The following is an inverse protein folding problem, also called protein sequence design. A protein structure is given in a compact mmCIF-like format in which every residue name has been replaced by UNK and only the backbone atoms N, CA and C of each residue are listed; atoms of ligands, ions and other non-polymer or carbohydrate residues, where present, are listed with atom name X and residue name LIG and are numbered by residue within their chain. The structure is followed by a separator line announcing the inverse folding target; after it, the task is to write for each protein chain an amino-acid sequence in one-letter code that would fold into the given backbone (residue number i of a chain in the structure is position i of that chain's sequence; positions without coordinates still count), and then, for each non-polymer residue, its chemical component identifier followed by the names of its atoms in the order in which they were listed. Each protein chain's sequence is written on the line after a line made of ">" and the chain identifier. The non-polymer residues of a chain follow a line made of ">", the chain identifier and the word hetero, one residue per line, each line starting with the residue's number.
data_IF_335476354787
#
_entry.id   IF_335476354787
#
_cell.length_a   1.000
_cell.length_b   1.000
_cell.length_c   1.000
_cell.angle_alpha   90.00
_cell.angle_beta   90.00
_cell.angle_gamma   90.00
#
_symmetry.space_group_name_H-M   'P 1'
#
loop_
_entity.id
_entity.type
_entity.pdbx_description
1 polymer ?
#
# COMPACT_ATOMS: atom_id res chain seq x y z
N UNK A 1 -24.06 -13.83 24.88
CA UNK A 1 -24.79 -14.94 23.96
C UNK A 1 -23.81 -14.99 23.27
N UNK A 2 -23.09 -16.07 22.95
CA UNK A 2 -22.20 -15.85 21.43
C UNK A 2 -22.84 -16.35 20.51
N UNK A 3 -23.25 -15.79 19.41
CA UNK A 3 -23.46 -15.61 18.21
C UNK A 3 -22.48 -16.44 17.13
N UNK A 4 -22.24 -17.56 17.21
CA UNK A 4 -21.33 -18.05 16.25
C UNK A 4 -21.19 -17.90 14.47
N UNK A 5 -20.78 -17.27 13.80
CA UNK A 5 -21.30 -16.90 12.52
C UNK A 5 -20.27 -18.28 12.19
N UNK A 6 -21.33 -19.13 10.43
CA UNK A 6 -20.75 -19.83 9.86
C UNK A 6 -19.26 -21.21 10.51
N UNK A 7 -19.57 -22.20 10.73
CA UNK A 7 -18.57 -23.77 10.61
C UNK A 7 -17.97 -23.72 9.82
N UNK A 8 -17.62 -23.10 8.36
CA UNK A 8 -16.36 -23.61 7.64
C UNK A 8 -15.67 -22.44 7.44
N UNK A 9 -15.62 -20.91 8.04
CA UNK A 9 -14.53 -19.88 7.92
C UNK A 9 -13.47 -20.52 9.34
N UNK A 10 -11.91 -20.29 8.81
CA UNK A 10 -10.99 -19.99 9.44
C UNK A 10 -11.38 -19.07 10.89
N UNK A 11 -11.67 -18.13 10.49
CA UNK A 11 -11.84 -17.16 11.27
C UNK A 11 -13.16 -17.47 12.30
N UNK A 12 -13.71 -16.85 13.08
CA UNK A 12 -14.27 -16.60 14.11
C UNK A 12 -14.99 -15.44 14.70
N UNK A 13 -15.98 -14.70 14.57
CA UNK A 13 -16.24 -13.45 15.51
C UNK A 13 -16.23 -13.83 16.84
N UNK A 14 -15.96 -13.32 17.71
CA UNK A 14 -16.08 -13.31 19.29
C UNK A 14 -17.14 -11.69 19.49
N UNK A 15 -18.40 -12.29 20.12
CA UNK A 15 -19.03 -10.87 20.03
C UNK A 15 -19.10 -10.59 22.18
N UNK A 16 -17.42 -9.98 22.05
CA UNK A 16 -17.35 -9.47 23.78
C UNK A 16 -17.64 -7.54 23.87
N UNK A 17 -17.33 -7.57 25.17
CA UNK A 17 -17.33 -6.18 25.94
C UNK A 17 -16.08 -5.17 24.67
N UNK A 18 -15.17 -6.28 24.17
CA UNK A 18 -14.47 -5.33 23.61
C UNK A 18 -14.10 -6.45 21.85
N UNK A 19 -15.06 -5.58 20.50
CA UNK A 19 -14.67 -6.22 19.60
C UNK A 19 -13.38 -7.19 19.24
N UNK A 20 -13.86 -8.67 19.33
CA UNK A 20 -12.43 -9.50 18.89
C UNK A 20 -12.42 -10.50 17.47
N UNK A 21 -11.32 -10.32 16.99
CA UNK A 21 -11.33 -11.38 15.59
C UNK A 21 -10.79 -12.17 16.75
N UNK A 22 -11.31 -13.53 16.50
CA UNK A 22 -10.40 -14.70 16.83
C UNK A 22 -10.64 -15.47 15.51
N UNK A 23 -9.43 -16.05 15.14
CA UNK A 23 -8.93 -16.57 13.79
C UNK A 23 -8.78 -18.51 14.82
N UNK A 24 -9.69 -19.31 14.23
CA UNK A 24 -9.20 -20.21 14.92
C UNK A 24 -8.47 -21.11 13.62
N UNK A 25 -7.55 -21.92 14.36
CA UNK A 25 -6.95 -22.74 13.30
C UNK A 25 -7.27 -23.82 13.07
N UNK A 26 -7.42 -24.18 11.55
CA UNK A 26 -8.15 -25.51 11.20
C UNK A 26 -7.39 -26.76 11.24
N UNK A 27 -5.76 -26.62 11.36
CA UNK A 27 -5.15 -27.71 11.48
C UNK A 27 -4.94 -28.33 13.25
N UNK A 28 -5.21 -27.62 13.67
CA UNK A 28 -5.20 -28.16 15.18
C UNK A 28 -6.27 -27.62 16.37
N UNK A 29 -7.18 -28.67 16.90
CA UNK A 29 -7.88 -28.46 18.13
C UNK A 29 -7.49 -27.09 19.22
N UNK A 30 -5.81 -26.53 18.92
CA UNK A 30 -5.40 -25.45 19.59
C UNK A 30 -5.65 -24.24 18.95
N UNK A 31 -6.11 -23.81 19.98
CA UNK A 31 -6.37 -22.48 19.10
C UNK A 31 -4.69 -21.26 18.74
N UNK A 32 -4.60 -20.93 17.25
CA UNK A 32 -3.15 -20.43 16.92
C UNK A 32 -2.57 -18.91 17.19
N UNK A 33 -4.59 -18.65 17.18
CA UNK A 33 -4.14 -17.07 17.39
C UNK A 33 -5.23 -16.38 17.73
N UNK A 34 -5.03 -15.43 18.63
CA UNK A 34 -6.30 -14.62 19.75
C UNK A 34 -6.09 -12.78 18.92
N UNK A 35 -7.17 -12.38 18.06
CA UNK A 35 -6.63 -10.67 18.64
C UNK A 35 -7.89 -10.32 20.32
N UNK A 36 -6.77 -10.27 21.11
CA UNK A 36 -7.00 -9.60 21.94
C UNK A 36 -6.92 -8.19 21.91
N UNK A 37 -8.11 -7.20 22.56
CA UNK A 37 -8.34 -6.08 22.23
C UNK A 37 -8.16 -5.20 21.33
N UNK A 38 -8.54 -5.56 20.17
CA UNK A 38 -8.72 -4.70 18.51
C UNK A 38 -9.75 -3.87 19.02
N UNK A 39 -9.17 -2.96 19.65
CA UNK A 39 -10.24 -1.36 19.96
C UNK A 39 -8.97 -0.44 19.23
N UNK A 40 -9.63 -0.35 17.64
CA UNK A 40 -9.07 0.68 16.93
C UNK A 40 -9.29 2.43 17.61
N UNK A 41 -8.37 3.09 16.84
CA UNK A 41 -8.46 4.66 17.80
C UNK A 41 -8.67 6.20 16.98
N UNK A 42 -9.23 6.26 17.38
CA UNK A 42 -9.34 8.09 16.38
C UNK A 42 -8.34 9.06 17.56
N UNK A 43 -7.65 9.61 16.14
CA UNK A 43 -6.45 10.88 16.30
C UNK A 43 -7.19 11.99 16.24
N UNK A 44 -8.53 12.69 17.05
CA UNK A 44 -9.01 14.10 16.36
C UNK A 44 -8.49 15.38 16.46
N UNK A 45 -8.98 16.54 16.20
CA UNK A 45 -7.98 17.81 16.25
C UNK A 45 -6.78 18.13 15.92
N UNK A 46 -5.85 18.22 16.34
CA UNK A 46 -4.44 18.00 16.25
C UNK A 46 -3.80 16.98 16.04
N UNK A 47 -4.60 15.56 16.83
CA UNK A 47 -4.17 14.24 16.85
C UNK A 47 -3.91 14.04 18.57
N UNK A 48 -4.29 15.54 19.26
CA UNK A 48 -4.06 15.13 21.01
C UNK A 48 -5.49 14.17 21.81
N UNK A 49 -6.76 14.29 20.82
CA UNK A 49 -7.62 14.04 21.35
C UNK A 49 -7.78 12.50 20.77
N UNK A 50 -7.77 11.53 21.92
CA UNK A 50 -8.05 9.87 21.24
C UNK A 50 -9.21 9.38 21.37
N UNK A 51 -9.80 8.93 20.48
CA UNK A 51 -11.19 8.60 20.89
C UNK A 51 -11.42 6.57 20.84
N UNK A 52 -11.27 6.29 21.47
CA UNK A 52 -11.38 5.07 20.98
C UNK A 52 -12.52 4.09 21.00
N UNK A 53 -12.82 3.43 20.02
CA UNK A 53 -14.24 3.03 19.58
C UNK A 53 -14.92 2.28 20.43
N UNK A 54 -14.17 1.58 21.50
CA UNK A 54 -14.65 1.41 22.70
C UNK A 54 -15.27 2.08 23.38
N UNK A 55 -15.13 3.81 23.16
CA UNK A 55 -16.10 4.70 23.62
C UNK A 55 -17.39 5.16 23.14
N UNK A 56 -17.89 4.30 21.60
CA UNK A 56 -18.60 4.87 20.58
C UNK A 56 -19.77 4.00 21.44
N UNK A 57 -21.01 4.69 21.45
CA UNK A 57 -22.35 3.56 21.71
C UNK A 57 -22.71 2.62 20.43
N UNK A 58 -23.31 1.44 20.96
CA UNK A 58 -23.41 0.24 19.92
C UNK A 58 -25.10 0.56 19.23
N UNK A 59 -25.20 1.01 18.21
CA UNK A 59 -26.06 1.32 17.08
C UNK A 59 -27.10 -0.30 16.66
N UNK A 60 -25.94 -0.87 16.22
CA UNK A 60 -26.25 -2.07 15.52
C UNK A 60 -25.80 -3.11 15.07
N UNK A 61 -25.89 -4.03 14.51
CA UNK A 61 -25.20 -5.26 13.33
C UNK A 61 -26.00 -5.63 12.51
N UNK A 62 -25.61 -6.03 11.31
CA UNK A 62 -26.15 -6.05 9.98
C UNK A 62 -25.30 -7.59 9.46
N UNK A 63 -25.45 -8.44 9.06
CA UNK A 63 -25.37 -9.43 8.24
C UNK A 63 -25.63 -9.01 6.34
N UNK A 64 -24.62 -9.02 6.10
CA UNK A 64 -24.85 -9.31 4.23
C UNK A 64 -24.11 -10.04 3.76
N UNK A 65 -24.95 -9.99 2.31
CA UNK A 65 -23.82 -11.04 1.24
C UNK A 65 -23.91 -12.72 1.48
N UNK A 66 -24.93 -12.71 2.17
CA UNK A 66 -25.66 -14.26 2.56
C UNK A 66 -24.69 -14.46 3.49
N UNK A 67 -24.34 -13.96 4.72
CA UNK A 67 -23.21 -13.87 5.90
C UNK A 67 -22.18 -13.77 5.65
N UNK A 68 -21.64 -13.41 4.52
CA UNK A 68 -19.83 -13.58 4.35
C UNK A 68 -19.69 -11.86 4.89
N UNK A 69 -20.50 -11.18 4.80
CA UNK A 69 -20.01 -9.88 5.60
C UNK A 69 -21.16 -9.25 6.76
N UNK A 70 -20.61 -8.90 7.42
CA UNK A 70 -20.80 -8.43 8.94
C UNK A 70 -20.41 -6.31 9.13
N UNK A 71 -21.67 -5.58 9.37
CA UNK A 71 -21.52 -3.97 9.36
C UNK A 71 -22.41 -4.12 10.89
N UNK A 72 -20.88 -3.71 11.59
CA UNK A 72 -21.38 -2.72 12.48
C UNK A 72 -21.51 -1.30 12.74
N UNK A 73 -22.73 -0.42 13.41
CA UNK A 73 -22.53 0.66 13.57
C UNK A 73 -22.45 0.81 14.82
N UNK A 74 -21.84 2.33 15.27
CA UNK A 74 -21.32 2.47 16.40
C UNK A 74 -21.04 4.07 16.26
N UNK A 75 -21.92 5.11 17.54
CA UNK A 75 -22.28 6.34 17.02
C UNK A 75 -21.58 7.16 18.65
N UNK A 76 -20.23 8.03 18.17
CA UNK A 76 -20.21 8.70 19.01
C UNK A 76 -20.90 10.03 19.72
N UNK A 77 -21.77 10.15 20.58
CA UNK A 77 -22.49 11.43 21.04
C UNK A 77 -21.45 12.81 21.17
N UNK A 78 -20.26 12.63 21.79
CA UNK A 78 -19.67 13.62 21.67
C UNK A 78 -18.90 14.62 20.43
N UNK A 79 -18.74 14.31 19.30
CA UNK A 79 -18.01 14.65 18.55
C UNK A 79 -19.28 14.16 17.11
N UNK A 80 -20.64 13.88 17.16
CA UNK A 80 -21.48 13.42 16.62
C UNK A 80 -21.07 12.31 15.12
N UNK A 81 -19.97 11.25 15.69
CA UNK A 81 -19.65 10.57 14.76
C UNK A 81 -20.59 9.52 14.85
N UNK A 82 -20.82 8.71 13.50
CA UNK A 82 -21.38 7.55 13.13
C UNK A 82 -19.67 6.63 12.35
N UNK A 83 -19.45 5.87 13.15
CA UNK A 83 -18.70 4.88 12.56
C UNK A 83 -19.39 3.95 12.13
N UNK A 84 -18.73 3.43 10.58
CA UNK A 84 -19.58 1.68 10.48
C UNK A 84 -18.16 1.46 9.92
N UNK A 85 -18.14 -0.06 10.91
CA UNK A 85 -17.13 -1.27 10.86
C UNK A 85 -17.48 -2.51 9.98
N UNK A 86 -17.05 -2.34 9.04
CA UNK A 86 -17.89 -3.39 7.54
C UNK A 86 -16.41 -4.85 8.32
N UNK A 87 -16.61 -5.84 8.35
CA UNK A 87 -16.37 -7.10 8.30
C UNK A 87 -16.14 -8.05 7.40
N UNK A 88 -15.35 -8.48 6.02
CA UNK A 88 -15.58 -9.78 5.73
C UNK A 88 -15.14 -10.93 5.81
N UNK A 89 -15.72 -12.07 6.03
CA UNK A 89 -14.64 -13.38 6.01
C UNK A 89 -15.07 -14.27 4.84
N UNK A 90 -13.78 -14.95 4.51
CA UNK A 90 -13.64 -16.07 3.20
C UNK A 90 -12.81 -16.77 4.23
N UNK A 91 -12.65 -18.07 2.89
CA UNK A 91 -12.27 -19.31 3.15
C UNK A 91 -10.93 -18.84 4.04
N UNK A 92 -10.15 -18.73 3.38
CA UNK A 92 -8.68 -18.46 4.09
C UNK A 92 -8.36 -16.82 4.64
N UNK A 93 -9.19 -15.99 4.62
CA UNK A 93 -9.18 -14.70 4.45
C UNK A 93 -10.28 -14.02 5.45
N UNK A 94 -10.09 -13.18 6.62
CA UNK A 94 -10.90 -11.98 6.88
C UNK A 94 -10.35 -10.75 6.48
N UNK A 95 -11.18 -9.54 5.86
CA UNK A 95 -10.79 -8.25 6.25
C UNK A 95 -11.73 -7.22 6.85
N UNK A 96 -11.34 -6.20 7.12
CA UNK A 96 -12.29 -5.07 7.55
C UNK A 96 -11.67 -3.84 7.16
N UNK A 97 -12.57 -2.85 7.13
CA UNK A 97 -12.51 -1.51 7.10
C UNK A 97 -13.64 -0.49 7.86
N UNK A 98 -12.89 0.65 8.23
CA UNK A 98 -14.00 1.93 8.83
C UNK A 98 -14.54 2.62 7.77
N UNK A 99 -15.55 3.08 7.68
CA UNK A 99 -16.11 4.33 7.28
C UNK A 99 -16.53 5.26 8.84
N UNK A 100 -16.02 6.75 8.89
CA UNK A 100 -16.80 7.45 9.48
C UNK A 100 -17.46 8.71 9.35
N UNK A 101 -18.49 8.77 9.64
CA UNK A 101 -19.59 9.89 8.87
C UNK A 101 -19.56 11.57 9.87
N UNK A 102 -19.26 12.31 9.69
CA UNK A 102 -19.56 13.49 10.30
C UNK A 102 -21.31 13.79 10.41
N UNK A 103 -21.82 13.56 11.34
CA UNK A 103 -23.06 13.74 11.28
C UNK A 103 -23.52 14.91 12.08
N UNK A 104 -22.79 15.11 12.89
CA UNK A 104 -22.70 17.05 13.52
C UNK A 104 -22.67 18.52 12.76
N UNK A 105 -22.82 19.21 12.93
CA UNK A 105 -23.03 20.53 12.24
C UNK A 105 -21.45 21.43 12.21
N UNK A 106 -20.68 20.58 12.87
CA UNK A 106 -19.13 21.40 12.73
C UNK A 106 -18.08 20.60 12.47
N UNK A 107 -17.34 20.92 11.32
CA UNK A 107 -15.96 20.28 11.28
C UNK A 107 -15.18 19.15 12.46
N UNK A 108 -14.16 18.34 11.85
CA UNK A 108 -14.07 17.44 13.19
C UNK A 108 -12.81 16.90 12.33
N UNK A 109 -11.55 17.31 12.41
CA UNK A 109 -9.74 17.51 11.89
C UNK A 109 -9.95 15.42 12.66
N UNK A 110 -9.71 14.85 11.69
CA UNK A 110 -8.95 13.39 11.83
C UNK A 110 -7.41 13.34 11.14
N UNK A 111 -6.64 13.16 11.76
CA UNK A 111 -5.61 13.17 12.03
C UNK A 111 -4.75 11.61 11.63
N UNK A 112 -5.20 10.75 12.67
CA UNK A 112 -4.49 9.26 12.32
C UNK A 112 -6.32 8.09 12.61
N UNK A 113 -5.71 7.18 12.00
CA UNK A 113 -6.37 5.98 12.67
C UNK A 113 -5.88 4.88 12.78
N UNK A 114 -5.56 4.38 14.35
CA UNK A 114 -5.13 3.30 14.36
C UNK A 114 -5.99 2.05 14.05
N UNK A 115 -6.05 1.66 12.65
CA UNK A 115 -6.78 0.29 12.00
C UNK A 115 -6.90 -0.76 13.15
N UNK A 116 -5.99 -1.13 13.70
CA UNK A 116 -6.12 -2.55 14.83
C UNK A 116 -5.37 -1.69 15.71
N UNK A 117 -5.34 -2.99 17.23
CA UNK A 117 -4.24 -2.66 18.24
C UNK A 117 -4.50 -3.84 18.73
N UNK A 118 -3.27 -4.98 18.63
CA UNK A 118 -3.76 -6.54 18.89
C UNK A 118 -2.45 -6.72 19.68
N UNK A 119 -3.00 -7.81 20.60
CA UNK A 119 -1.82 -8.66 21.13
C UNK A 119 -1.98 -10.33 20.20
N UNK A 120 -0.61 -10.74 19.81
CA UNK A 120 -0.56 -12.15 19.31
C UNK A 120 0.24 -13.06 20.15
N UNK A 121 -0.33 -14.18 20.52
CA UNK A 121 -0.21 -15.13 21.28
C UNK A 121 1.24 -16.11 20.46
N UNK A 122 1.49 -15.91 19.40
CA UNK A 122 1.99 -16.31 18.39
C UNK A 122 3.15 -15.25 18.21
N UNK A 123 4.59 -15.89 18.14
CA UNK A 123 5.74 -14.94 17.22
C UNK A 123 5.54 -14.10 16.26
N UNK A 124 5.71 -12.98 16.41
CA UNK A 124 5.24 -12.28 15.37
C UNK A 124 6.78 -11.51 14.87
N UNK A 125 6.67 -11.58 13.85
CA UNK A 125 8.09 -11.14 12.65
C UNK A 125 7.90 -9.77 11.78
N UNK A 126 8.25 -8.82 11.45
CA UNK A 126 8.02 -7.88 10.21
C UNK A 126 9.00 -8.85 9.57
N UNK A 127 8.76 -8.47 7.94
CA UNK A 127 9.33 -9.20 7.09
C UNK A 127 10.28 -8.12 6.96
N UNK A 128 11.66 -8.79 7.55
CA UNK A 128 12.74 -8.38 7.55
C UNK A 128 13.51 -8.59 5.44
N UNK A 129 13.52 -7.65 4.91
CA UNK A 129 14.49 -7.74 3.55
C UNK A 129 16.01 -7.58 4.15
N UNK A 130 16.51 -8.57 4.00
CA UNK A 130 17.95 -8.42 4.01
C UNK A 130 19.23 -8.97 2.71
N UNK A 131 18.66 -8.12 2.36
CA UNK A 131 20.15 -7.65 1.42
C UNK A 131 21.24 -7.92 1.49
N UNK A 132 22.37 -8.87 1.21
CA UNK A 132 23.43 -8.71 1.18
C UNK A 132 24.45 -7.96 -0.01
N UNK A 133 25.03 -6.76 0.01
CA UNK A 133 25.38 -6.13 -1.06
C UNK A 133 26.91 -6.52 -1.31
N UNK A 134 27.89 -7.21 -2.44
CA UNK A 134 28.93 -8.08 -2.53
C UNK A 134 29.73 -6.69 -3.20
N UNK A 135 30.76 -7.46 -3.38
CA UNK A 135 32.24 -6.33 -4.00
C UNK A 135 31.68 -6.18 -5.54
N UNK A 136 31.10 -4.68 -5.63
CA UNK A 136 30.66 -4.00 -7.09
C UNK A 136 29.30 -4.07 -7.20
N UNK A 137 28.35 -4.00 -6.42
CA UNK A 137 26.72 -4.31 -6.10
C UNK A 137 26.26 -3.32 -5.76
N UNK A 138 27.00 -2.43 -5.54
CA UNK A 138 26.55 -0.69 -5.04
C UNK A 138 27.63 0.26 -4.85
N UNK A 139 27.41 1.01 -5.99
CA UNK A 139 27.99 2.57 -6.28
C UNK A 139 27.82 3.51 -5.30
N UNK A 140 26.68 3.47 -4.65
CA UNK A 140 25.80 4.74 -3.88
C UNK A 140 24.49 3.84 -2.92
N UNK A 141 24.59 2.80 -2.36
CA UNK A 141 23.98 2.29 -1.58
C UNK A 141 24.24 1.64 -0.45
N UNK A 142 24.53 2.49 0.80
CA UNK A 142 24.90 1.24 1.67
C UNK A 142 24.03 0.04 2.38
N UNK A 143 24.30 -1.07 2.60
CA UNK A 143 23.83 -2.28 3.48
C UNK A 143 22.38 -1.50 3.98
N UNK A 144 22.17 -0.61 4.99
CA UNK A 144 21.63 0.04 6.00
C UNK A 144 20.08 0.64 4.78
N UNK A 145 20.44 1.07 3.75
CA UNK A 145 19.73 1.98 2.98
C UNK A 145 19.23 0.62 2.25
N UNK A 146 19.37 -0.34 1.76
CA UNK A 146 18.41 -1.75 0.90
C UNK A 146 17.76 -2.61 2.01
N UNK A 147 18.47 -2.52 2.92
CA UNK A 147 17.85 -3.21 4.48
C UNK A 147 16.86 -2.27 5.55
N UNK A 148 15.65 -1.66 4.85
CA UNK A 148 14.58 -1.22 5.68
C UNK A 148 14.38 -2.48 6.23
N UNK A 149 13.73 -2.11 7.95
CA UNK A 149 13.79 -2.71 8.87
C UNK A 149 12.44 -3.36 9.19
N UNK A 150 11.15 -2.84 8.49
CA UNK A 150 10.30 -2.43 8.59
C UNK A 150 9.07 -2.99 6.91
N UNK A 151 9.31 -4.43 6.98
CA UNK A 151 8.33 -4.64 5.95
C UNK A 151 6.70 -5.07 6.52
N UNK A 152 6.13 -4.84 5.70
CA UNK A 152 4.87 -5.18 5.44
C UNK A 152 4.78 -6.50 4.27
N UNK A 153 3.75 -7.38 4.42
CA UNK A 153 2.33 -7.69 5.99
C UNK A 153 3.44 -7.57 7.24
N UNK A 154 2.77 -8.06 8.30
CA UNK A 154 3.63 -8.84 9.42
C UNK A 154 2.85 -10.72 9.40
N UNK A 155 4.10 -11.25 9.60
CA UNK A 155 4.09 -12.57 9.52
C UNK A 155 4.00 -13.08 11.35
N UNK A 156 2.83 -13.60 11.37
CA UNK A 156 2.42 -14.18 12.44
C UNK A 156 2.35 -15.81 12.95
N UNK A 157 3.39 -16.53 13.70
CA UNK A 157 3.66 -18.02 13.66
C UNK A 157 3.44 -18.78 12.59
N UNK A 158 4.47 -18.09 11.51
CA UNK A 158 4.66 -18.83 9.89
C UNK A 158 3.41 -19.39 9.39
N UNK A 159 2.28 -18.25 9.56
CA UNK A 159 0.88 -19.69 9.50
C UNK A 159 -0.16 -18.29 9.28
N UNK A 160 0.15 -17.15 9.53
CA UNK A 160 -0.48 -16.08 9.10
C UNK A 160 0.36 -14.47 9.01
N UNK A 161 -0.46 -14.09 7.52
CA UNK A 161 -0.11 -12.55 7.40
C UNK A 161 -1.05 -11.85 7.80
N UNK A 162 -0.62 -10.52 8.44
CA UNK A 162 -2.18 -9.30 8.39
C UNK A 162 -1.00 -7.40 8.17
N UNK A 163 -1.86 -7.26 7.38
CA UNK A 163 -1.28 -6.01 6.70
C UNK A 163 -2.31 -5.27 5.98
N UNK A 164 -2.20 -3.85 5.64
CA UNK A 164 -3.14 -2.73 5.11
C UNK A 164 -3.27 -3.49 3.60
N UNK A 165 -3.85 -3.27 2.98
CA UNK A 165 -4.03 -3.31 1.12
C UNK A 165 -3.17 -2.31 0.38
N UNK A 166 -3.02 -1.27 1.37
CA UNK A 166 -2.35 0.05 0.49
C UNK A 166 -1.50 0.66 1.58
N UNK A 167 -0.25 0.44 0.74
CA UNK A 167 1.34 1.05 1.79
C UNK A 167 1.14 2.82 2.20
N UNK A 168 0.00 2.88 3.37
CA UNK A 168 -0.26 4.23 3.66
C UNK A 168 -0.45 4.26 5.25
N UNK A 169 0.09 3.08 5.58
CA UNK A 169 -0.36 2.84 7.23
C UNK A 169 0.91 2.35 7.85
N UNK A 170 1.47 2.63 8.86
CA UNK A 170 2.81 2.23 9.87
C UNK A 170 1.95 0.91 10.65
N UNK A 171 2.98 0.02 10.60
CA UNK A 171 2.81 -1.12 11.95
C UNK A 171 3.57 -1.37 12.40
N UNK A 172 3.65 -0.85 13.86
CA UNK A 172 4.49 -1.22 14.83
C UNK A 172 4.14 -2.95 15.67
N UNK A 173 5.30 -3.04 15.71
CA UNK A 173 5.18 -4.46 16.28
C UNK A 173 6.11 -4.28 18.06
N UNK A 174 5.93 -4.80 18.92
CA UNK A 174 6.62 -4.70 20.40
C UNK A 174 6.10 -5.98 21.16
N UNK A 175 6.83 -7.14 21.38
CA UNK A 175 6.35 -8.11 22.48
C UNK A 175 5.57 -8.87 21.96
N UNK A 176 5.24 -9.07 21.01
CA UNK A 176 3.97 -9.75 20.31
C UNK A 176 2.79 -8.85 20.02
N UNK A 177 2.22 -7.41 20.11
CA UNK A 177 1.74 -6.53 20.12
C UNK A 177 2.12 -5.74 19.20
N UNK A 178 0.51 -5.68 18.01
CA UNK A 178 1.10 -5.13 16.63
C UNK A 178 0.08 -4.16 16.46
N UNK A 179 0.27 -2.86 16.35
CA UNK A 179 -0.17 -2.00 15.87
C UNK A 179 -0.45 -1.23 14.70
N UNK A 180 -1.52 -1.06 13.80
CA UNK A 180 -1.62 -0.14 12.76
C UNK A 180 -1.71 0.68 12.36
N UNK A 181 -1.29 2.22 12.33
CA UNK A 181 -1.84 3.57 12.00
C UNK A 181 -1.68 4.15 10.58
N UNK A 182 -2.98 4.55 9.99
CA UNK A 182 -3.06 5.02 8.96
C UNK A 182 -3.35 6.83 9.37
N UNK A 183 -2.12 6.74 8.27
CA UNK A 183 -2.02 8.98 8.35
C UNK A 183 -3.31 9.44 7.18
N UNK A 184 -4.12 10.36 8.22
CA UNK A 184 -5.49 10.47 7.34
C UNK A 184 -5.10 12.01 6.81
N UNK A 185 -4.86 12.89 7.69
CA UNK A 185 -4.41 14.35 7.57
C UNK A 185 -5.26 15.04 7.37
N UNK A 186 -6.70 14.66 7.40
CA UNK A 186 -8.52 15.14 6.77
C UNK A 186 -8.79 16.15 7.89
N UNK A 187 -10.14 16.77 6.92
CA UNK A 187 -10.87 17.31 7.86
C UNK A 187 -12.34 17.22 7.39
N UNK A 188 -13.11 16.47 8.04
CA UNK A 188 -14.73 15.81 7.52
C UNK A 188 -15.42 17.46 8.10
N UNK A 189 -16.12 17.92 7.10
CA UNK A 189 -16.89 18.70 7.25
C UNK A 189 -18.22 17.91 7.53
N UNK A 190 -19.61 18.65 7.78
CA UNK A 190 -20.81 18.46 7.95
C UNK A 190 -21.11 17.18 7.20
N UNK A 191 -21.64 16.30 7.28
CA UNK A 191 -22.19 15.30 5.99
C UNK A 191 -20.89 14.55 5.70
N UNK A 192 -19.48 14.79 5.93
CA UNK A 192 -18.63 14.03 5.07
C UNK A 192 -18.44 12.82 5.40
N UNK A 193 -17.51 11.75 4.42
CA UNK A 193 -17.29 10.62 5.02
C UNK A 193 -15.97 10.14 4.54
N UNK A 194 -15.52 9.88 5.46
CA UNK A 194 -14.25 9.11 5.61
C UNK A 194 -13.83 7.71 5.36
N UNK A 195 -12.99 7.21 4.28
CA UNK A 195 -12.67 5.65 4.29
C UNK A 195 -11.58 5.01 4.71
N UNK A 196 -11.37 4.19 5.50
CA UNK A 196 -10.48 4.03 6.10
C UNK A 196 -9.90 2.89 5.14
N UNK A 197 -8.30 2.06 4.53
CA UNK A 197 -7.88 1.07 4.22
C UNK A 197 -8.69 -0.02 4.68
N UNK A 198 -8.51 -0.58 3.70
CA UNK A 198 -8.87 -2.38 4.42
C UNK A 198 -7.78 -2.91 5.22
N UNK A 199 -8.06 -3.10 6.39
CA UNK A 199 -6.82 -4.31 6.84
C UNK A 199 -7.30 -5.59 6.27
N UNK A 200 -6.04 -6.57 5.95
CA UNK A 200 -6.69 -8.29 5.76
C UNK A 200 -5.58 -8.66 6.16
N UNK A 201 -5.96 -9.73 7.47
CA UNK A 201 -5.53 -11.29 8.08
C UNK A 201 -5.44 -11.95 6.68
N UNK A 202 -4.61 -13.06 6.37
CA UNK A 202 -4.60 -14.21 5.61
C UNK A 202 -4.12 -15.56 6.47
N UNK A 203 -4.65 -16.79 6.43
CA UNK A 203 -3.89 -17.78 6.97
C UNK A 203 -3.60 -18.71 6.01
N UNK A 204 -2.72 -19.58 6.36
CA UNK A 204 -1.94 -20.68 5.26
C UNK A 204 -1.45 -21.31 6.17
N UNK A 205 -0.99 -22.79 5.38
CA UNK A 205 -0.49 -23.74 6.04
C UNK A 205 0.79 -23.29 6.60
N UNK A 206 2.14 -24.10 6.97
CA UNK A 206 3.32 -23.60 7.41
C UNK A 206 4.03 -23.99 5.99
N UNK A 207 4.65 -23.24 5.69
CA UNK A 207 5.47 -23.45 4.75
C UNK A 207 5.05 -22.78 3.14
N UNK A 208 3.89 -22.50 3.19
CA UNK A 208 2.91 -21.65 2.66
C UNK A 208 2.93 -19.76 2.49
N UNK A 209 3.19 -19.44 3.18
CA UNK A 209 2.90 -18.11 3.42
C UNK A 209 3.57 -17.19 2.41
N UNK A 210 4.41 -17.20 1.73
CA UNK A 210 4.57 -16.68 0.32
C UNK A 210 3.91 -16.89 -0.73
N UNK A 211 3.36 -17.65 -0.59
CA UNK A 211 2.18 -18.45 -2.23
C UNK A 211 0.85 -17.74 -1.48
N UNK A 212 0.50 -17.65 0.04
CA UNK A 212 -1.08 -17.27 0.07
C UNK A 212 -1.19 -15.87 -0.44
N UNK A 213 0.08 -15.18 -0.02
CA UNK A 213 0.49 -13.80 0.34
C UNK A 213 0.82 -13.19 -1.03
N UNK A 214 1.15 -13.56 -2.11
CA UNK A 214 1.30 -13.23 -3.57
C UNK A 214 0.01 -13.77 -3.78
N UNK A 215 -1.11 -14.31 -4.17
CA UNK A 215 -2.04 -14.63 -4.24
C UNK A 215 -3.50 -13.59 -4.05
N UNK A 216 -3.09 -13.03 -2.43
CA UNK A 216 -3.83 -12.17 -2.17
C UNK A 216 -3.64 -10.81 -2.83
N UNK A 217 -1.58 -9.88 -3.10
CA UNK A 217 -1.54 -9.40 -4.00
C UNK A 217 -1.81 -9.69 -5.27
N UNK A 218 -2.32 -10.88 -5.95
CA UNK A 218 -2.79 -11.04 -7.13
C UNK A 218 -4.32 -10.01 -7.15
N UNK A 219 -4.94 -10.85 -5.92
CA UNK A 219 -6.58 -10.18 -6.19
C UNK A 219 -6.43 -8.98 -5.52
N UNK A 220 -5.87 -8.22 -5.08
CA UNK A 220 -5.28 -6.95 -4.72
C UNK A 220 -5.41 -6.26 -6.37
N UNK A 221 -4.58 -6.87 -6.67
CA UNK A 221 -4.38 -5.97 -8.66
C UNK A 221 -5.42 -5.75 -9.32
N UNK A 222 -5.59 -4.28 -9.58
CA UNK A 222 -6.75 -4.39 -10.85
C UNK A 222 -6.08 -4.60 -12.02
N UNK A 223 -4.72 -4.84 -12.25
CA UNK A 223 -4.49 -5.10 -13.50
C UNK A 223 -3.41 -6.42 -13.97
N UNK A 224 -3.63 -7.19 -14.67
CA UNK A 224 -2.71 -8.39 -15.07
C UNK A 224 -1.45 -7.88 -15.15
N UNK A 225 -0.85 -9.06 -14.64
CA UNK A 225 0.99 -8.59 -14.50
C UNK A 225 1.37 -9.38 -15.74
N UNK A 226 2.05 -8.07 -16.84
CA UNK A 226 2.66 -8.98 -17.65
C UNK A 226 4.23 -8.71 -17.34
N UNK A 227 5.15 -9.99 -17.58
CA UNK A 227 6.80 -9.85 -17.94
C UNK A 227 6.82 -8.89 -18.66
N UNK A 228 7.67 -8.12 -18.50
CA UNK A 228 8.34 -6.94 -19.83
C UNK A 228 9.74 -7.07 -19.58
N UNK A 229 10.46 -7.30 -20.63
CA UNK A 229 12.09 -6.61 -20.53
C UNK A 229 12.11 -5.31 -20.49
N UNK A 230 12.87 -4.21 -20.16
CA UNK A 230 12.83 -2.87 -19.90
C UNK A 230 14.01 -2.69 -20.28
N UNK A 231 14.35 -1.72 -21.08
CA UNK A 231 15.59 -0.16 -20.89
C UNK A 231 15.42 1.11 -20.29
N UNK A 232 16.34 1.74 -19.63
CA UNK A 232 15.95 3.01 -19.13
C UNK A 232 17.12 3.65 -19.35
N UNK A 233 16.99 4.62 -19.86
CA UNK A 233 18.15 5.72 -19.89
C UNK A 233 18.95 5.91 -18.82
N UNK A 234 18.78 5.90 -17.58
CA UNK A 234 19.35 6.49 -16.48
C UNK A 234 20.87 6.40 -16.58
N UNK A 235 21.16 5.63 -16.66
CA UNK A 235 22.64 5.60 -16.71
C UNK A 235 23.86 5.83 -17.58
N UNK A 236 22.94 6.69 -18.52
CA UNK A 236 23.84 7.47 -19.69
C UNK A 236 23.54 8.54 -19.76
N UNK A 237 23.15 9.15 -18.95
CA UNK A 237 22.80 11.16 -18.65
C UNK A 237 22.20 11.21 -17.03
N UNK A 238 21.95 10.69 -16.54
CA UNK A 238 21.40 11.18 -15.22
C UNK A 238 20.52 12.21 -15.10
N UNK A 239 20.42 13.68 -14.21
CA UNK A 239 19.59 14.18 -13.89
C UNK A 239 20.28 15.42 -15.47
N UNK A 240 20.87 15.46 -16.01
CA UNK A 240 21.34 15.82 -17.37
C UNK A 240 20.33 16.16 -18.53
N UNK A 241 19.75 15.07 -18.50
CA UNK A 241 19.17 14.55 -19.89
C UNK A 241 19.23 14.13 -20.87
N UNK A 242 18.64 13.81 -22.37
CA UNK A 242 19.36 13.59 -23.32
C UNK A 242 19.02 14.66 -24.50
N UNK A 243 20.20 15.40 -25.23
CA UNK A 243 19.19 15.80 -26.26
C UNK A 243 18.91 14.89 -27.38
N UNK A 244 18.13 15.43 -28.23
CA UNK A 244 17.50 14.70 -29.89
C UNK A 244 18.34 13.95 -30.73
N UNK A 245 20.44 14.71 -30.47
CA UNK A 245 20.71 13.40 -31.02
C UNK A 245 21.32 12.20 -30.33
N UNK A 246 21.46 12.46 -28.82
CA UNK A 246 21.82 11.19 -28.39
C UNK A 246 20.75 10.20 -27.68
N UNK A 247 19.55 10.43 -28.49
CA UNK A 247 18.49 9.46 -28.46
C UNK A 247 18.65 8.64 -29.92
N UNK A 248 18.96 9.84 -30.42
CA UNK A 248 19.47 9.10 -31.91
C UNK A 248 20.29 8.48 -32.16
N UNK A 249 21.51 9.08 -31.56
CA UNK A 249 22.49 7.81 -30.98
C UNK A 249 22.27 6.56 -30.64
N UNK A 250 21.45 6.33 -29.60
CA UNK A 250 21.22 5.41 -28.80
C UNK A 250 20.10 4.55 -29.34
N UNK A 251 19.24 5.02 -29.86
CA UNK A 251 18.35 4.02 -30.77
C UNK A 251 19.05 3.65 -32.26
N UNK A 252 19.99 3.91 -32.68
CA UNK A 252 21.01 3.46 -33.63
C UNK A 252 21.82 2.34 -33.29
N UNK A 253 21.93 2.33 -31.57
CA UNK A 253 22.45 1.35 -30.64
C UNK A 253 21.91 -0.01 -30.48
N UNK A 254 20.64 0.59 -30.49
CA UNK A 254 19.82 -0.95 -30.31
C UNK A 254 19.12 -1.31 -31.35
N UNK A 255 19.36 -0.98 -32.37
CA UNK A 255 18.83 -1.30 -34.04
C UNK A 255 19.43 -2.29 -34.52
N UNK A 256 21.06 -1.88 -34.37
CA UNK A 256 22.08 -2.30 -34.26
C UNK A 256 22.14 -3.91 -33.60
N UNK A 257 22.50 -3.74 -32.35
CA UNK A 257 22.20 -5.04 -31.02
C UNK A 257 21.01 -5.43 -31.41
N UNK A 258 20.04 -5.20 -31.98
CA UNK A 258 18.94 -6.21 -32.32
C UNK A 258 19.19 -6.69 -33.94
N UNK A 259 20.00 -6.34 -35.07
CA UNK A 259 20.04 -6.84 -35.82
C UNK A 259 21.52 -7.90 -36.14
N UNK A 260 22.20 -7.55 -35.39
CA UNK A 260 23.35 -8.06 -34.93
C UNK A 260 23.45 -9.51 -34.19
N UNK A 261 22.74 -9.19 -33.30
CA UNK A 261 22.58 -10.14 -31.72
C UNK A 261 20.94 -10.87 -31.76
N UNK A 262 20.21 -10.15 -31.65
CA UNK A 262 18.94 -10.17 -31.58
C UNK A 262 18.57 -9.79 -30.53
N UNK A 263 19.01 -8.95 -30.16
CA UNK A 263 18.65 -7.90 -28.95
C UNK A 263 17.48 -6.63 -29.06
N UNK A 264 16.77 -7.33 -27.76
CA UNK A 264 15.32 -6.41 -28.44
C UNK A 264 14.94 -6.22 -26.54
N UNK A 265 14.00 -5.13 -26.76
CA UNK A 265 13.30 -4.83 -24.93
C UNK A 265 12.10 -4.64 -25.51
N UNK A 266 10.88 -4.92 -24.49
CA UNK A 266 9.78 -4.55 -24.51
C UNK A 266 9.26 -3.03 -24.45
N UNK A 267 9.87 -2.32 -23.60
CA UNK A 267 9.81 -1.15 -23.51
C UNK A 267 11.71 -0.38 -23.60
N UNK A 268 11.35 0.41 -24.26
CA UNK A 268 12.57 1.41 -24.41
C UNK A 268 12.15 2.92 -23.03
N UNK A 269 12.16 3.47 -22.20
CA UNK A 269 12.32 4.46 -21.52
C UNK A 269 13.33 5.20 -21.93
N UNK A 270 13.09 6.20 -22.05
CA UNK A 270 13.49 8.16 -21.08
C UNK A 270 13.59 8.34 -20.02
N UNK A 271 14.33 8.15 -18.89
CA UNK A 271 14.65 8.71 -17.74
C UNK A 271 14.05 10.32 -17.28
N UNK A 272 14.36 10.48 -15.90
CA UNK A 272 14.59 11.44 -15.54
C UNK A 272 15.71 12.62 -15.81
N UNK A 273 15.67 13.92 -16.84
CA UNK A 273 16.49 14.34 -17.06
C UNK A 273 15.83 14.91 -18.41
N UNK A 274 14.81 14.37 -19.17
CA UNK A 274 13.91 14.59 -20.09
C UNK A 274 13.08 14.97 -20.21
N UNK A 275 11.91 15.02 -19.06
CA UNK A 275 10.48 15.96 -18.92
C UNK A 275 11.02 17.00 -17.47
N UNK A 276 11.66 16.37 -16.43
CA UNK A 276 12.06 16.86 -15.58
C UNK A 276 13.02 16.37 -14.73
N UNK A 277 13.54 17.10 -13.56
CA UNK A 277 14.86 16.89 -12.96
C UNK A 277 13.86 16.46 -11.39
N UNK A 278 15.13 16.17 -10.34
CA UNK A 278 15.25 16.21 -9.15
C UNK A 278 14.66 17.36 -8.69
N UNK A 279 15.11 18.88 -9.29
CA UNK A 279 15.00 20.00 -8.82
C UNK A 279 13.89 20.88 -9.19
N UNK A 280 13.35 20.21 -10.52
CA UNK A 280 12.21 20.93 -11.41
C UNK A 280 11.25 19.68 -12.35
N UNK A 281 9.93 20.35 -11.58
CA UNK A 281 9.08 19.87 -12.57
C UNK A 281 8.80 20.09 -13.54
N UNK A 282 8.06 19.84 -14.52
CA UNK A 282 7.72 19.80 -16.08
C UNK A 282 7.55 21.68 -16.70
N UNK A 283 6.96 22.39 -15.87
CA UNK A 283 6.08 23.62 -15.64
C UNK A 283 8.02 24.27 -15.47
N UNK A 284 8.34 24.31 -14.88
CA UNK A 284 10.01 25.32 -14.67
C UNK A 284 11.17 24.41 -15.64
N UNK A 285 11.29 22.74 -15.94
CA UNK A 285 12.09 22.64 -17.12
C UNK A 285 11.83 22.50 -18.48
N UNK A 286 10.35 22.86 -18.93
CA UNK A 286 9.92 22.68 -20.24
C UNK A 286 11.16 23.82 -21.04
N UNK A 287 11.53 24.81 -20.87
CA UNK A 287 12.18 25.57 -21.51
C UNK A 287 13.46 24.58 -21.92
N UNK A 288 14.06 24.30 -20.92
CA UNK A 288 15.43 23.07 -21.13
C UNK A 288 14.91 21.82 -22.24
N UNK A 289 13.98 20.99 -21.44
CA UNK A 289 13.09 20.33 -22.53
C UNK A 289 13.02 20.40 -23.68
N UNK A 290 12.55 21.40 -24.19
CA UNK A 290 12.34 22.19 -25.87
C UNK A 290 13.52 22.66 -26.21
N UNK A 291 14.45 22.97 -25.17
CA UNK A 291 16.28 23.21 -25.85
C UNK A 291 16.68 21.72 -26.33
N UNK A 292 16.86 20.65 -25.07
CA UNK A 292 16.92 19.46 -25.78
C UNK A 292 16.64 18.38 -26.89
N UNK A 293 15.23 18.58 -27.17
CA UNK A 293 14.38 18.10 -27.39
C UNK A 293 13.53 19.00 -28.38
N UNK A 294 13.99 19.29 -29.42
CA UNK A 294 13.12 20.97 -29.97
C UNK A 294 12.46 20.02 -31.35
N UNK A 295 11.96 18.65 -31.64
CA UNK A 295 11.02 18.04 -32.37
C UNK A 295 10.07 17.23 -31.00
N UNK A 296 10.40 17.41 -29.45
CA UNK A 296 9.89 16.87 -29.19
C UNK A 296 10.45 15.18 -28.78
N UNK A 297 9.27 14.46 -27.94
CA UNK A 297 9.49 13.04 -27.86
C UNK A 297 9.01 12.05 -29.13
N UNK A 298 8.33 12.54 -29.68
CA UNK A 298 7.33 11.88 -30.95
C UNK A 298 8.02 11.32 -32.06
N UNK A 299 9.24 11.82 -32.68
CA UNK A 299 9.97 10.94 -33.34
C UNK A 299 10.52 10.07 -33.36
N UNK A 300 11.05 10.06 -31.73
CA UNK A 300 11.62 8.82 -31.26
C UNK A 300 10.86 8.09 -30.45
N UNK A 301 9.86 7.88 -30.39
CA UNK A 301 8.43 7.11 -29.75
C UNK A 301 8.04 6.50 -30.97
N UNK A 302 7.97 7.15 -32.30
CA UNK A 302 7.38 6.65 -33.54
C UNK A 302 8.85 5.49 -34.00
N UNK A 303 10.02 5.90 -33.58
CA UNK A 303 11.36 5.03 -34.24
C UNK A 303 11.28 4.05 -33.33
N UNK A 304 11.22 4.22 -31.98
CA UNK A 304 11.06 2.90 -31.04
C UNK A 304 10.27 2.06 -30.92
N UNK A 305 8.28 2.52 -31.85
CA UNK A 305 7.32 1.82 -32.18
C UNK A 305 8.19 0.91 -33.63
N UNK A 306 8.69 1.63 -34.82
CA UNK A 306 9.16 0.90 -36.04
C UNK A 306 9.97 -0.22 -35.06
N UNK A 307 10.86 -0.19 -34.55
CA UNK A 307 11.76 -0.90 -33.63
C UNK A 307 11.28 -2.40 -33.11
N UNK A 308 9.65 -2.04 -33.42
CA UNK A 308 8.58 -3.22 -32.69
C UNK A 308 8.73 -2.70 -30.53
N UNK A 309 9.18 -1.72 -30.22
CA UNK A 309 9.21 -1.88 -28.66
C UNK A 309 7.91 -0.93 -28.07
N UNK A 310 7.63 -0.55 -26.89
CA UNK A 310 6.96 0.57 -26.41
C UNK A 310 8.08 1.44 -25.65
N UNK A 311 7.29 2.34 -26.59
CA UNK A 311 8.20 4.27 -25.49
C UNK A 311 7.63 4.06 -23.75
N UNK A 312 8.39 4.16 -23.56
CA UNK A 312 8.07 4.84 -21.92
C UNK A 312 8.86 6.34 -21.52
N UNK A 313 7.79 6.66 -20.57
CA UNK A 313 8.77 8.18 -20.16
C UNK A 313 8.86 8.26 -18.41
N UNK A 314 9.69 8.54 -17.99
CA UNK A 314 9.97 8.48 -16.57
C UNK A 314 9.23 9.72 -16.05
N UNK A 315 8.65 9.63 -15.15
CA UNK A 315 8.02 11.04 -13.85
C UNK A 315 7.16 10.71 -12.67
N UNK A 316 8.33 11.66 -11.91
CA UNK A 316 8.20 11.97 -10.76
C UNK A 316 7.23 12.97 -10.36
N UNK A 317 5.84 12.55 -10.40
CA UNK A 317 4.35 13.52 -9.86
C UNK A 317 4.76 14.29 -8.41
N UNK A 318 5.03 14.46 -8.23
CA UNK A 318 5.91 15.30 -6.63
C UNK A 318 5.82 16.67 -6.76
N UNK A 319 5.67 17.39 -8.07
CA UNK A 319 5.63 18.74 -8.45
C UNK A 319 4.43 18.79 -8.99
N UNK A 320 3.56 18.10 -10.05
CA UNK A 320 2.46 18.43 -10.63
C UNK A 320 1.10 18.54 -9.40
N UNK A 321 1.02 20.06 -9.52
CA UNK A 321 0.04 20.54 -8.52
C UNK A 321 0.07 21.99 -8.04
N UNK A 322 -0.70 22.68 -8.18
CA UNK A 322 -0.56 23.96 -7.58
C UNK A 322 -0.56 24.10 -5.89
N UNK A 323 0.51 24.50 -6.08
CA UNK A 323 1.65 24.30 -4.05
C UNK A 323 1.79 23.09 -3.23
N UNK A 324 2.40 22.50 -3.56
CA UNK A 324 3.09 21.61 -2.36
C UNK A 324 4.70 22.37 -2.16
N UNK A 325 4.63 23.31 -0.99
CA UNK A 325 5.68 23.71 -0.75
C UNK A 325 7.05 22.39 -0.21
N UNK A 326 7.78 22.50 -1.06
CA UNK A 326 8.90 21.71 -0.16
C UNK A 326 9.09 22.31 1.37
N UNK A 327 9.07 21.52 2.11
CA UNK A 327 9.14 21.12 3.37
C UNK A 327 11.05 20.94 3.30
N UNK A 328 11.38 22.28 3.73
CA UNK A 328 13.37 21.91 3.89
C UNK A 328 13.00 20.94 4.82
#
# INVERSE_FOLDING_TARGET
>A
MTTTIQQHSLFRFEERASFGISAVNPFQEERAFRFEGNDPKLYLGDGSIVRHISDFAWVGRESKDGGEAVVFRLQDEQFALRLTWIYRVEEHKASWRLELVNEGESEVALRHIDLFDAVADAPVRQFEQRIRLDLGEADWMEEKDVNHATGYPVNIGNRLFLGVDWPVADVLTDGGRITCRQYCADTLAPGQTFRSRTVTVGACEEGRMSERFLAHLKDLRGRETRRASFYFSWLTHSWEGMTDRELKVNLDFFERAKSAFGIHFDIYAVDAGVIETNHYGYERYRLMHEKLLPNGLKPHADRVKDMGMEFGIWIGPNEFGEKGSRVE
#
